data_IF_346863736462
#
_entry.id   IF_346863736462
#
_cell.length_a   1.000
_cell.length_b   1.000
_cell.length_c   1.000
_cell.angle_alpha   90.00
_cell.angle_beta   90.00
_cell.angle_gamma   90.00
#
_symmetry.space_group_name_H-M   'P 1'
#
loop_
_entity.id
_entity.type
_entity.pdbx_description
1 polymer ?
#
# COMPACT_ATOMS: atom_id res chain seq x y z
N UNK A 1 -2.34 5.95 -4.40
CA UNK A 1 -2.82 6.43 -5.19
C UNK A 1 -4.07 7.33 -4.94
N UNK A 2 -4.95 7.25 -4.10
CA UNK A 2 -5.81 8.45 -3.68
C UNK A 2 -5.47 9.51 -2.52
N UNK A 3 -5.15 10.92 -2.87
CA UNK A 3 -4.39 11.82 -2.15
C UNK A 3 -5.82 11.87 -0.68
N UNK A 4 -7.08 11.69 -0.92
CA UNK A 4 -7.83 11.57 0.12
C UNK A 4 -8.09 10.52 0.93
N UNK A 5 -6.97 9.10 0.54
CA UNK A 5 -6.59 7.99 1.56
C UNK A 5 -5.53 8.33 2.31
N UNK A 6 -4.48 9.24 1.35
CA UNK A 6 -2.93 9.84 1.73
C UNK A 6 -3.43 10.44 3.40
N UNK A 7 -4.19 11.40 2.77
CA UNK A 7 -4.66 12.54 4.06
C UNK A 7 -5.15 11.71 5.18
N UNK A 8 -6.05 10.68 5.12
CA UNK A 8 -6.87 10.19 5.95
C UNK A 8 -5.83 8.93 6.64
N UNK A 9 -4.89 8.40 5.90
CA UNK A 9 -3.72 7.63 6.69
C UNK A 9 -2.76 8.39 7.19
N UNK A 10 -2.06 9.57 6.75
CA UNK A 10 -1.57 10.18 7.94
C UNK A 10 -2.44 11.07 9.13
N UNK A 11 -3.37 11.32 9.21
CA UNK A 11 -4.26 12.02 10.10
C UNK A 11 -4.31 10.77 10.93
N UNK A 12 -4.38 9.85 10.85
CA UNK A 12 -4.44 8.79 11.86
C UNK A 12 -3.62 8.28 12.36
N UNK A 13 -2.46 8.22 11.41
CA UNK A 13 -1.04 7.86 12.17
C UNK A 13 -0.68 8.84 13.00
N UNK A 14 -1.20 9.63 12.62
CA UNK A 14 -0.68 11.33 13.56
C UNK A 14 -1.48 11.40 15.12
N UNK A 15 -2.86 11.06 15.07
CA UNK A 15 -3.62 11.07 16.07
C UNK A 15 -2.92 9.44 16.99
N UNK A 16 -1.81 8.78 16.42
CA UNK A 16 -1.79 7.78 17.36
C UNK A 16 0.11 8.26 17.75
N UNK A 17 0.29 9.22 17.46
CA UNK A 17 1.85 9.82 17.55
C UNK A 17 2.51 8.89 16.90
N UNK A 18 2.62 8.66 15.76
CA UNK A 18 3.54 8.14 14.93
C UNK A 18 3.65 9.23 13.50
N UNK A 19 4.71 10.19 13.68
CA UNK A 19 5.10 11.21 12.39
C UNK A 19 5.13 10.33 10.92
N UNK A 20 5.28 11.15 9.83
CA UNK A 20 5.15 10.63 8.33
C UNK A 20 6.38 11.54 8.18
N UNK A 21 7.62 10.79 7.80
CA UNK A 21 9.09 11.42 6.69
C UNK A 21 8.94 11.89 5.82
N UNK A 22 7.58 10.95 5.21
CA UNK A 22 7.67 11.10 3.71
C UNK A 22 6.13 10.44 3.36
N UNK A 23 5.57 11.06 3.12
CA UNK A 23 4.09 11.43 2.34
C UNK A 23 3.83 11.14 0.47
N UNK A 24 4.02 9.93 -0.18
CA UNK A 24 3.72 10.64 -1.59
C UNK A 24 2.18 9.97 -1.93
N UNK A 25 1.09 10.73 -2.80
CA UNK A 25 0.23 10.59 -3.53
C UNK A 25 1.00 10.40 -4.94
N UNK A 26 0.99 9.22 -5.46
CA UNK A 26 1.08 8.70 -7.00
C UNK A 26 0.44 9.31 -7.88
N UNK A 27 -0.52 9.36 -7.15
CA UNK A 27 -1.98 9.51 -8.51
C UNK A 27 -2.44 8.64 -8.68
N UNK A 28 -3.84 8.26 -9.60
CA UNK A 28 -5.10 7.29 -9.97
C UNK A 28 -4.76 6.86 -11.51
N UNK A 29 -3.80 7.97 -11.90
CA UNK A 29 -3.65 7.22 -13.36
C UNK A 29 -3.10 6.04 -13.72
N UNK A 30 -3.86 5.72 -15.11
CA UNK A 30 -3.36 4.26 -15.21
C UNK A 30 -1.53 4.08 -15.88
N UNK A 31 -0.79 5.63 -15.80
CA UNK A 31 0.29 5.29 -15.99
C UNK A 31 1.38 6.34 -15.16
N UNK A 32 1.32 6.05 -14.05
CA UNK A 32 2.30 6.57 -12.69
C UNK A 32 3.96 7.13 -13.08
N UNK A 33 4.32 8.17 -12.93
CA UNK A 33 6.07 8.36 -12.72
C UNK A 33 6.57 6.98 -12.14
N UNK A 34 6.09 7.03 -10.52
CA UNK A 34 7.12 6.76 -9.94
C UNK A 34 5.62 5.46 -9.22
N UNK A 35 6.25 4.07 -8.71
CA UNK A 35 5.63 3.32 -8.15
C UNK A 35 6.04 3.11 -7.04
N UNK A 36 4.96 1.74 -6.18
CA UNK A 36 5.60 1.37 -4.76
C UNK A 36 7.16 0.81 -4.79
N UNK A 37 7.37 -0.06 -5.75
CA UNK A 37 8.79 -0.27 -5.97
C UNK A 37 10.22 1.47 -5.99
N UNK A 38 9.74 1.87 -6.76
CA UNK A 38 10.57 2.82 -6.48
C UNK A 38 10.81 3.98 -5.42
N UNK A 39 9.35 4.42 -4.80
CA UNK A 39 9.42 4.92 -3.61
C UNK A 39 10.32 4.25 -2.28
N UNK A 40 9.73 3.00 -1.99
CA UNK A 40 10.39 1.93 -1.12
C UNK A 40 11.87 2.05 -1.32
N UNK A 41 12.42 1.90 -2.61
CA UNK A 41 13.94 2.07 -2.74
C UNK A 41 14.52 3.03 -2.78
N UNK A 42 13.81 4.03 -2.53
CA UNK A 42 14.38 5.20 -2.31
C UNK A 42 14.32 5.69 -0.74
N UNK A 43 13.83 4.96 -0.14
CA UNK A 43 13.87 5.06 1.46
C UNK A 43 14.26 4.19 2.17
N UNK A 44 15.12 3.17 1.37
CA UNK A 44 15.33 1.61 1.97
C UNK A 44 16.43 1.87 2.73
N UNK A 45 17.41 3.09 3.00
CA UNK A 45 18.28 3.09 3.65
C UNK A 45 18.45 4.29 5.02
N UNK A 46 16.94 5.19 4.47
CA UNK A 46 17.06 6.58 5.11
C UNK A 46 16.74 5.92 6.80
N UNK A 47 17.45 6.28 7.85
CA UNK A 47 17.12 5.80 9.20
C UNK A 47 16.18 6.42 9.54
N UNK A 48 15.41 7.54 8.81
CA UNK A 48 14.48 7.77 9.87
C UNK A 48 12.78 7.46 9.27
N UNK A 49 12.99 6.35 8.47
CA UNK A 49 11.74 5.71 7.87
C UNK A 49 12.08 4.62 8.93
N UNK A 50 11.25 4.25 10.04
CA UNK A 50 10.98 3.04 10.35
C UNK A 50 10.34 1.96 9.71
N UNK A 51 9.37 2.38 9.12
CA UNK A 51 8.52 1.30 8.04
C UNK A 51 7.60 2.00 6.89
N UNK A 52 7.45 1.28 6.35
CA UNK A 52 6.44 1.63 4.86
C UNK A 52 4.76 1.61 5.15
N UNK A 53 3.99 2.13 4.79
CA UNK A 53 2.32 2.27 4.61
C UNK A 53 2.26 2.41 3.03
N UNK A 54 1.48 1.01 2.50
CA UNK A 54 1.41 1.20 1.00
C UNK A 54 -0.04 1.68 1.01
N UNK A 55 -0.82 2.65 0.35
CA UNK A 55 -2.35 2.41 0.38
C UNK A 55 -2.66 2.23 -1.06
N UNK A 56 -3.13 1.26 -1.41
CA UNK A 56 -3.07 1.14 -2.66
C UNK A 56 -4.64 0.51 -3.23
N UNK A 57 -5.07 -0.18 -4.26
CA UNK A 57 -6.49 -0.22 -4.60
C UNK A 57 -6.71 -1.72 -5.76
N UNK A 58 -8.01 -2.02 -5.61
CA UNK A 58 -8.19 -3.12 -6.75
C UNK A 58 -7.90 -2.53 -8.14
N UNK A 59 -7.23 -3.75 -9.03
CA UNK A 59 -6.69 -3.23 -10.35
C UNK A 59 -5.70 -2.98 -10.31
N UNK A 60 -4.70 -3.46 -11.65
CA UNK A 60 -3.27 -3.53 -11.77
C UNK A 60 -2.46 -4.54 -10.43
N UNK A 61 -0.95 -4.76 -11.00
CA UNK A 61 -0.13 -5.16 -9.94
C UNK A 61 0.42 -4.65 -9.62
N UNK A 62 0.31 -3.47 -8.97
CA UNK A 62 1.49 -2.48 -8.64
C UNK A 62 1.96 -2.90 -7.20
N UNK A 63 0.81 -3.53 -6.21
CA UNK A 63 1.07 -4.31 -5.01
C UNK A 63 1.61 -5.26 -4.71
N UNK A 64 1.51 -5.89 -6.37
CA UNK A 64 1.86 -7.56 -5.97
C UNK A 64 3.28 -7.67 -6.52
N UNK A 65 3.97 -6.55 -7.79
CA UNK A 65 5.15 -6.74 -7.98
C UNK A 65 6.55 -5.99 -7.17
N UNK A 66 5.39 -5.37 -5.93
CA UNK A 66 6.42 -4.31 -4.64
C UNK A 66 6.35 -5.56 -3.94
N UNK A 67 5.70 -6.65 -3.43
CA UNK A 67 5.36 -7.88 -2.98
C UNK A 67 6.91 -8.57 -3.49
N UNK A 68 6.65 -9.08 -4.53
CA UNK A 68 7.52 -9.82 -5.23
C UNK A 68 8.95 -8.85 -5.41
N UNK A 69 9.41 -7.96 -5.30
CA UNK A 69 10.42 -7.12 -5.25
C UNK A 69 10.94 -7.20 -3.67
N UNK A 70 9.85 -7.19 -2.72
CA UNK A 70 10.68 -7.38 -1.06
C UNK A 70 11.05 -8.38 -0.81
N UNK A 71 10.17 -9.62 -1.47
CA UNK A 71 10.73 -10.71 -1.27
C UNK A 71 11.97 -11.07 -1.84
N UNK A 72 12.17 -11.22 -2.99
CA UNK A 72 13.53 -11.13 -3.96
C UNK A 72 14.80 -10.52 -3.83
N UNK A 73 14.34 -9.08 -3.10
CA UNK A 73 15.71 -8.21 -2.50
C UNK A 73 15.71 -8.30 -1.16
N UNK A 74 15.00 -9.15 -0.20
CA UNK A 74 14.84 -9.01 0.89
C UNK A 74 15.03 -7.66 1.63
N UNK A 75 13.75 -6.96 1.42
CA UNK A 75 13.20 -5.78 1.56
C UNK A 75 13.62 -5.01 3.13
N UNK A 76 14.45 -4.34 3.28
CA UNK A 76 15.18 -4.59 4.65
C UNK A 76 14.55 -3.85 5.71
N UNK A 77 12.94 -2.91 4.99
CA UNK A 77 11.71 -2.20 6.24
C UNK A 77 10.37 -2.95 6.34
N UNK A 78 10.22 -3.67 7.28
CA UNK A 78 8.62 -3.66 7.53
C UNK A 78 7.96 -2.98 6.69
N UNK A 79 6.78 -3.20 6.48
CA UNK A 79 5.88 -3.04 5.24
C UNK A 79 4.41 -3.54 5.84
N UNK A 80 3.44 -2.25 6.01
CA UNK A 80 1.79 -2.33 6.06
C UNK A 80 1.42 -2.62 4.88
N UNK A 81 0.67 -2.77 4.33
CA UNK A 81 -0.65 -2.41 3.33
C UNK A 81 -2.38 -2.26 3.60
N UNK A 82 -2.97 -1.47 2.69
CA UNK A 82 -3.93 -1.33 2.99
C UNK A 82 -4.42 -1.12 1.38
N UNK A 83 -5.68 -2.16 0.83
CA UNK A 83 -6.20 -2.28 -0.39
C UNK A 83 -7.57 -1.82 -0.50
N UNK A 84 -8.06 -0.16 -0.97
CA UNK A 84 -8.99 0.21 -1.36
C UNK A 84 -10.00 -1.02 -2.30
N UNK A 85 -10.73 -1.12 -1.86
CA UNK A 85 -11.98 -1.33 -3.11
C UNK A 85 -12.16 -3.08 -3.33
N UNK A 86 -11.50 -3.71 -2.30
CA UNK A 86 -11.39 -5.17 -2.17
C UNK A 86 -13.11 -6.07 -1.52
N UNK A 87 -13.89 -4.94 -1.22
CA UNK A 87 -15.30 -5.00 -1.38
C UNK A 87 -16.26 -4.53 -2.39
N UNK A 88 -15.65 -4.49 -3.30
CA UNK A 88 -16.31 -3.99 -4.57
C UNK A 88 -17.15 -5.31 -5.50
N UNK A 89 -18.38 -5.03 -6.47
CA UNK A 89 -18.90 -5.87 -6.73
C UNK A 89 -17.84 -5.96 -8.33
N UNK A 90 -18.16 -7.39 -8.88
CA UNK A 90 -17.52 -7.23 -9.89
C UNK A 90 -18.42 -6.57 -11.14
N UNK A 91 -17.51 -6.05 -11.89
CA UNK A 91 -18.05 -5.04 -13.05
C UNK A 91 -18.00 -3.18 -12.80
N UNK A 92 -18.42 -3.04 -11.40
CA UNK A 92 -18.09 -2.12 -11.20
C UNK A 92 -16.69 -1.28 -11.49
N UNK A 93 -16.88 -0.01 -12.15
CA UNK A 93 -15.94 0.91 -11.61
C UNK A 93 -15.82 1.59 -10.35
N UNK A 94 -14.67 1.53 -9.56
CA UNK A 94 -14.72 2.69 -8.70
C UNK A 94 -14.04 3.99 -9.24
N UNK A 95 -13.85 5.02 -8.68
CA UNK A 95 -13.63 6.49 -9.14
C UNK A 95 -12.39 6.17 -10.15
N UNK A 96 -11.00 6.87 -9.80
CA UNK A 96 -9.57 6.51 -10.33
C UNK A 96 -9.08 5.16 -11.08
N UNK A 97 -9.84 4.09 -10.87
CA UNK A 97 -9.83 2.62 -11.18
C UNK A 97 -10.38 3.16 -12.86
N UNK A 98 -9.47 3.36 -13.67
CA UNK A 98 -9.65 2.42 -15.14
C UNK A 98 -9.02 0.70 -14.87
N UNK A 99 -10.03 0.79 -13.46
CA UNK A 99 -9.52 -0.96 -13.21
C UNK A 99 -10.46 -1.82 -14.03
N UNK A 100 -10.07 -2.08 -15.50
CA UNK A 100 -11.32 -3.24 -16.14
C UNK A 100 -10.54 -4.34 -15.27
N UNK A 101 -11.43 -4.92 -14.25
CA UNK A 101 -11.37 -5.67 -13.27
C UNK A 101 -10.79 -7.16 -14.47
N UNK A 102 -9.63 -7.38 -15.33
CA UNK A 102 -9.43 -8.16 -16.56
C UNK A 102 -8.37 -9.04 -15.91
N UNK A 103 -7.66 -8.25 -15.09
CA UNK A 103 -6.26 -9.20 -14.38
C UNK A 103 -6.71 -10.26 -13.71
N UNK A 104 -6.14 -11.61 -13.95
CA UNK A 104 -6.14 -13.02 -13.43
C UNK A 104 -5.65 -13.05 -11.76
N UNK A 105 -7.13 -13.30 -10.55
CA UNK A 105 -5.96 -13.38 -9.65
C UNK A 105 -7.31 -12.21 -8.44
N UNK A 106 -7.76 -11.36 -8.88
CA UNK A 106 -8.97 -10.65 -8.23
C UNK A 106 -8.25 -10.07 -7.18
N UNK A 107 -9.32 -9.69 -5.66
CA UNK A 107 -8.83 -8.68 -4.88
C UNK A 107 -8.10 -9.81 -3.83
N UNK A 108 -8.66 -10.53 -3.55
CA UNK A 108 -8.25 -11.91 -2.62
C UNK A 108 -6.56 -12.00 -2.82
N UNK A 109 -6.44 -12.69 -4.42
CA UNK A 109 -4.65 -13.36 -4.90
C UNK A 109 -4.42 -12.22 -4.60
N UNK A 110 -4.54 -10.61 -4.81
CA UNK A 110 -3.52 -9.51 -4.32
C UNK A 110 -3.52 -9.60 -3.01
N UNK A 111 -4.22 -9.84 -2.15
CA UNK A 111 -4.03 -9.33 -0.85
C UNK A 111 -3.65 -10.74 -0.36
N UNK A 112 -3.74 -12.21 -0.70
CA UNK A 112 -2.67 -13.54 -0.17
C UNK A 112 -1.37 -13.30 -0.55
N UNK A 113 -1.27 -12.66 -1.83
CA UNK A 113 0.52 -12.57 -1.92
C UNK A 113 0.91 -11.40 -1.55
N UNK A 114 0.24 -10.26 -0.92
CA UNK A 114 0.98 -9.19 0.00
C UNK A 114 1.46 -9.47 1.34
N UNK A 115 0.40 -10.78 2.24
CA UNK A 115 0.50 -11.67 3.12
C UNK A 115 1.38 -12.72 3.15
N UNK A 116 2.22 -13.08 1.96
CA UNK A 116 3.10 -14.10 1.53
C UNK A 116 4.51 -13.28 1.51
N UNK A 117 4.31 -12.04 0.96
CA UNK A 117 5.43 -10.94 1.33
C UNK A 117 5.93 -10.52 2.63
N UNK A 118 5.43 -11.27 4.01
CA UNK A 118 5.27 -10.59 5.13
C UNK A 118 4.89 -9.55 5.15
N UNK A 119 3.68 -8.30 4.37
CA UNK A 119 3.28 -7.56 4.74
C UNK A 119 2.02 -7.70 5.63
N UNK A 120 2.20 -6.45 6.09
CA UNK A 120 1.21 -6.79 7.64
C UNK A 120 -0.29 -5.91 6.74
N UNK A 121 -1.28 -7.05 6.49
CA UNK A 121 -2.36 -6.43 5.88
C UNK A 121 -3.33 -5.92 6.55
N UNK A 122 -3.86 -4.47 6.01
CA UNK A 122 -5.32 -3.99 7.11
C UNK A 122 -5.95 -4.23 6.09
N UNK A 123 -7.48 -4.78 7.21
CA UNK A 123 -8.69 -4.87 6.50
C UNK A 123 -9.47 -3.80 6.48
N UNK A 124 -9.12 -3.03 7.10
CA UNK A 124 -9.81 -1.31 7.89
C UNK A 124 -8.86 -0.50 7.23
N UNK A 125 -9.71 1.02 7.41
CA UNK A 125 -8.56 1.84 7.93
C UNK A 125 -8.52 2.36 9.04
N UNK A 126 -9.31 1.56 9.96
CA UNK A 126 -8.99 1.76 11.92
C UNK A 126 -7.10 0.82 12.05
N UNK A 127 -7.10 -0.16 11.36
CA UNK A 127 -5.82 -1.02 10.94
C UNK A 127 -4.81 -1.00 11.32
N UNK A 128 -4.79 1.03 10.04
CA UNK A 128 -3.34 1.00 9.91
C UNK A 128 -2.30 1.72 11.25
N UNK A 129 -2.78 2.09 11.66
CA UNK A 129 -2.23 2.54 12.93
C UNK A 129 -1.55 2.56 14.23
N UNK A 130 -2.79 0.62 14.18
CA UNK A 130 -2.25 -0.37 15.08
C UNK A 130 -1.23 -1.18 14.05
N UNK A 131 -1.04 -1.60 12.98
CA UNK A 131 -0.32 -2.04 12.51
C UNK A 131 0.66 -1.47 12.20
N UNK A 132 1.04 -0.28 11.99
CA UNK A 132 2.43 0.55 12.06
C UNK A 132 2.81 0.96 13.34
N UNK A 133 2.28 0.83 14.37
CA UNK A 133 2.54 0.72 15.79
C UNK A 133 3.25 -0.30 16.01
N UNK A 134 2.70 -1.54 15.51
CA UNK A 134 3.14 -3.08 16.09
C UNK A 134 4.70 -3.35 14.95
N UNK A 135 4.87 -2.55 14.01
CA UNK A 135 5.84 -2.66 13.24
C UNK A 135 7.22 -2.19 13.77
N UNK A 136 7.13 -0.89 13.76
CA UNK A 136 8.41 -0.24 14.46
C UNK A 136 8.42 0.04 15.65
N UNK A 137 7.96 -1.15 16.93
CA UNK A 137 7.84 -0.89 18.63
C UNK A 137 7.43 0.03 19.13
#
# INVERSE_FOLDING_TARGET
>A
RSGTLTYEAASRLSAAWIGQALAVGMGGDPFTGLGFTELAEAVRHDPDVRAVLILGEIGGDAEEKFATHALATAYPKPVAAYVAGVSAPPGRRLGHAVAILEQAGGAGEKLDRLARAGFAVCAELSDLAPAVAGLIG
#
